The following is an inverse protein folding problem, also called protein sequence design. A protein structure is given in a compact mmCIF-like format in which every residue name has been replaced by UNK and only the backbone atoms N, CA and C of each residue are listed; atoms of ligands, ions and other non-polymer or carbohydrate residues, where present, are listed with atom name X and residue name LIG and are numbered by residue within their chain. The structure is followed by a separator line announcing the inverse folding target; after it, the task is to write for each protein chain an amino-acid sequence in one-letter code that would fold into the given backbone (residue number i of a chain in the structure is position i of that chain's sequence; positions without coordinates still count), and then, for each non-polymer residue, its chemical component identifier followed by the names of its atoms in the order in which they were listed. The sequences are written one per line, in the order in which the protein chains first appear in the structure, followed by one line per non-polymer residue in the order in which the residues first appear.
data_IF_845927285471
#
_entry.id   IF_845927285471
#
_cell.length_a   1.000
_cell.length_b   1.000
_cell.length_c   1.000
_cell.angle_alpha   90.00
_cell.angle_beta   90.00
_cell.angle_gamma   90.00
#
_symmetry.space_group_name_H-M   'P 1'
#
loop_
_entity.id
_entity.type
_entity.pdbx_description
1 polymer ?
#
# COMPACT_ATOMS: atom_id res chain seq x y z
N UNK A 1 -0.95 8.81 -5.61
CA UNK A 1 -0.97 8.06 -4.64
C UNK A 1 -2.01 7.36 -3.80
N UNK A 2 -2.47 8.26 -3.64
CA UNK A 2 -3.92 8.77 -2.02
C UNK A 2 -4.88 8.33 -3.06
N UNK A 3 -5.05 8.78 -4.66
CA UNK A 3 -5.83 8.64 -5.29
C UNK A 3 -5.82 7.69 -5.73
N UNK A 4 -4.73 6.64 -6.20
CA UNK A 4 -4.57 5.20 -6.78
C UNK A 4 -4.90 4.08 -6.02
N UNK A 5 -4.68 4.37 -4.36
CA UNK A 5 -5.38 3.42 -3.26
C UNK A 5 -6.69 2.82 -3.93
N UNK A 6 -7.35 4.15 -4.06
CA UNK A 6 -9.23 3.61 -4.72
C UNK A 6 -9.23 2.83 -5.64
N UNK A 7 -8.37 3.19 -6.82
CA UNK A 7 -8.23 2.76 -7.64
C UNK A 7 -7.96 0.68 -8.21
N UNK A 8 -6.63 0.43 -6.91
CA UNK A 8 -5.93 -0.14 -6.67
C UNK A 8 -7.44 -1.25 -6.06
N UNK A 9 -8.05 -0.44 -5.02
CA UNK A 9 -9.49 -1.36 -4.72
C UNK A 9 -9.87 -2.04 -6.37
N UNK A 10 -10.49 -1.68 -6.08
CA UNK A 10 -11.64 -1.99 -7.66
C UNK A 10 -10.49 -3.30 -8.67
N UNK A 11 -9.46 -2.88 -8.73
CA UNK A 11 -8.63 -3.72 -9.65
C UNK A 11 -8.30 -4.79 -9.32
N UNK A 12 -8.29 -5.42 -8.03
CA UNK A 12 -8.34 -6.33 -6.81
C UNK A 12 -9.15 -7.64 -7.69
N UNK A 13 -10.37 -6.88 -7.20
CA UNK A 13 -11.58 -8.08 -7.84
C UNK A 13 -11.90 -8.14 -9.10
N UNK A 14 -11.40 -7.39 -10.46
CA UNK A 14 -11.64 -7.46 -11.72
C UNK A 14 -10.28 -8.50 -12.06
N UNK A 15 -8.73 -8.09 -11.62
CA UNK A 15 -7.84 -9.07 -11.97
C UNK A 15 -7.98 -10.75 -11.10
N UNK A 16 -8.58 -10.82 -10.13
CA UNK A 16 -9.35 -12.19 -9.64
C UNK A 16 -10.18 -13.03 -10.45
N UNK A 17 -10.64 -12.06 -10.99
CA UNK A 17 -12.13 -12.48 -12.18
C UNK A 17 -11.61 -13.18 -13.05
N UNK A 18 -10.58 -12.55 -13.96
CA UNK A 18 -10.26 -12.22 -14.76
C UNK A 18 -9.19 -13.62 -14.77
N UNK A 19 -8.27 -13.41 -13.99
CA UNK A 19 -7.04 -14.60 -13.41
C UNK A 19 -7.92 -16.14 -13.00
N UNK A 20 -9.50 -16.38 -13.00
CA UNK A 20 -10.11 -17.42 -12.78
C UNK A 20 -10.41 -17.95 -13.99
N UNK A 21 -10.34 -17.38 -14.91
CA UNK A 21 -10.59 -17.96 -16.43
C UNK A 21 -9.27 -18.61 -17.27
N UNK A 22 -7.88 -17.94 -16.13
CA UNK A 22 -6.60 -18.37 -17.07
C UNK A 22 -5.88 -19.69 -15.86
N UNK A 23 -6.44 -19.28 -14.63
CA UNK A 23 -5.75 -20.32 -14.06
C UNK A 23 -6.59 -20.87 -12.74
N UNK A 24 -6.43 -21.86 -12.27
CA UNK A 24 -7.24 -22.67 -10.73
C UNK A 24 -6.41 -22.11 -9.70
N UNK A 25 -5.18 -21.87 -9.69
CA UNK A 25 -4.46 -21.73 -8.69
C UNK A 25 -3.69 -20.05 -8.63
N UNK A 26 -4.72 -19.02 -8.45
CA UNK A 26 -4.38 -17.77 -7.89
C UNK A 26 -4.44 -17.17 -6.64
N UNK A 27 -2.91 -16.89 -6.66
CA UNK A 27 -2.88 -16.28 -4.92
C UNK A 27 -2.49 -14.55 -5.49
N UNK A 28 -3.45 -14.04 -4.51
CA UNK A 28 -2.55 -12.41 -4.08
C UNK A 28 -2.20 -11.90 -3.10
N UNK A 29 -1.39 -11.00 -3.04
CA UNK A 29 -0.34 -10.52 -1.79
C UNK A 29 -0.49 -8.86 -1.88
N UNK A 30 0.05 -8.02 -0.59
CA UNK A 30 -0.08 -6.51 -0.82
C UNK A 30 1.11 -6.37 -0.20
N UNK A 31 1.87 -5.45 -0.78
CA UNK A 31 2.92 -4.48 0.12
C UNK A 31 3.06 -3.42 -0.22
N UNK A 32 3.48 -2.77 0.50
CA UNK A 32 3.59 -0.98 0.30
C UNK A 32 5.19 -0.24 0.69
N UNK A 33 5.51 0.62 0.00
CA UNK A 33 6.75 1.06 0.32
C UNK A 33 7.00 3.10 0.15
N UNK A 34 7.39 3.30 0.91
CA UNK A 34 7.72 4.87 1.08
C UNK A 34 9.05 5.13 0.24
N UNK A 35 10.10 5.28 1.61
CA UNK A 35 11.12 5.59 1.54
C UNK A 35 12.21 5.31 2.43
N UNK A 36 13.45 5.84 2.25
CA UNK A 36 14.66 5.39 4.04
C UNK A 36 14.07 6.04 4.60
N UNK A 37 13.58 5.62 6.26
CA UNK A 37 13.63 7.18 6.77
C UNK A 37 14.94 7.77 7.46
N UNK A 38 15.37 8.16 6.64
CA UNK A 38 16.64 9.12 7.19
C UNK A 38 16.53 10.71 6.57
N UNK A 39 17.33 11.10 6.28
CA UNK A 39 17.99 12.67 5.83
C UNK A 39 18.50 11.81 4.11
N UNK A 40 18.15 12.61 3.44
CA UNK A 40 17.49 14.18 2.80
C UNK A 40 16.56 13.34 2.40
N UNK A 41 16.03 11.91 2.63
CA UNK A 41 14.79 11.48 1.84
C UNK A 41 13.25 11.73 2.85
N UNK A 42 13.48 11.89 4.13
CA UNK A 42 12.62 12.36 4.95
C UNK A 42 12.86 13.42 5.72
N UNK A 43 11.50 14.39 6.23
CA UNK A 43 12.36 14.75 7.77
C UNK A 43 12.61 14.13 8.80
N UNK A 44 13.50 14.83 9.74
CA UNK A 44 14.05 13.96 10.93
C UNK A 44 13.40 15.19 11.96
N UNK A 45 12.70 16.07 11.55
CA UNK A 45 11.91 16.49 12.78
C UNK A 45 10.88 15.51 13.58
N UNK A 46 10.76 15.13 14.88
CA UNK A 46 9.90 14.12 15.43
C UNK A 46 8.89 14.20 14.97
N UNK A 47 7.99 15.59 15.30
CA UNK A 47 6.30 15.57 14.76
C UNK A 47 6.20 15.24 12.88
N UNK A 48 7.38 15.74 12.16
CA UNK A 48 6.93 14.79 10.51
C UNK A 48 7.49 13.64 10.73
N UNK A 49 8.28 12.96 11.62
CA UNK A 49 8.32 11.33 11.27
C UNK A 49 7.16 10.84 12.10
N UNK A 50 6.37 11.08 12.19
CA UNK A 50 4.68 10.83 12.93
C UNK A 50 4.09 10.83 12.15
N UNK A 51 3.97 12.02 11.52
CA UNK A 51 2.52 12.54 10.66
C UNK A 51 3.17 13.19 9.22
N UNK A 52 4.16 13.16 8.67
CA UNK A 52 4.54 14.05 6.99
C UNK A 52 3.57 15.08 6.75
N UNK A 53 2.46 14.68 6.86
CA UNK A 53 0.84 15.33 6.05
C UNK A 53 0.04 15.12 6.89
N UNK A 54 -0.94 15.77 6.97
CA UNK A 54 -2.50 15.64 7.85
C UNK A 54 -2.99 14.36 7.10
N UNK A 55 -2.98 13.50 7.94
CA UNK A 55 -4.37 11.96 8.06
C UNK A 55 -2.91 10.96 7.57
N UNK A 56 -2.45 11.30 7.30
CA UNK A 56 -0.76 10.61 6.35
C UNK A 56 0.00 9.61 7.37
N UNK A 57 -0.17 8.16 7.52
CA UNK A 57 1.29 7.26 8.10
C UNK A 57 2.48 7.93 8.05
N UNK A 58 2.96 7.45 8.79
CA UNK A 58 4.80 7.73 9.48
C UNK A 58 5.44 7.59 8.07
N UNK A 59 6.36 7.96 7.34
CA UNK A 59 7.42 7.27 6.62
C UNK A 59 7.76 5.82 7.19
N UNK A 60 8.25 5.23 5.84
CA UNK A 60 8.75 3.53 6.62
C UNK A 60 9.22 3.36 4.94
N UNK A 61 10.56 2.16 5.17
CA UNK A 61 10.62 1.28 3.93
C UNK A 61 10.55 0.73 3.34
N UNK A 62 9.76 -0.72 3.74
CA UNK A 62 8.89 -1.35 3.22
C UNK A 62 8.04 -2.12 4.09
N UNK A 63 7.11 -2.49 4.04
CA UNK A 63 5.97 -2.99 4.60
C UNK A 63 5.38 -4.42 4.02
N UNK A 64 5.32 -5.22 4.33
CA UNK A 64 4.73 -6.52 3.60
C UNK A 64 3.32 -6.95 4.28
N UNK A 65 2.13 -6.20 3.87
CA UNK A 65 0.98 -5.99 4.43
C UNK A 65 0.11 -7.08 4.17
N UNK A 66 -0.05 -7.88 3.32
CA UNK A 66 -0.68 -9.07 2.81
C UNK A 66 0.08 -10.15 2.04
N UNK A 67 0.15 -11.09 2.81
CA UNK A 67 1.35 -12.16 2.15
C UNK A 67 0.27 -12.93 1.50
N UNK A 68 0.52 -13.24 -0.17
CA UNK A 68 -0.08 -14.13 -0.82
C UNK A 68 -0.82 -15.31 -0.59
N UNK A 69 -2.21 -15.11 -0.39
CA UNK A 69 -3.60 -15.42 -0.32
C UNK A 69 -4.78 -15.63 -1.61
N UNK A 70 -5.33 -16.69 -1.27
CA UNK A 70 -6.43 -17.39 -2.26
C UNK A 70 -7.51 -16.11 -2.28
N UNK A 71 -7.65 -15.79 -0.76
CA UNK A 71 -9.04 -14.93 -0.81
C UNK A 71 -8.93 -13.13 -1.14
N UNK A 72 -9.43 -13.05 -1.99
CA UNK A 72 -9.41 -11.68 -2.73
C UNK A 72 -10.02 -10.51 -2.30
N UNK A 73 -10.83 -11.03 -1.73
CA UNK A 73 -11.82 -9.83 -0.63
C UNK A 73 -10.74 -9.36 -0.04
N UNK A 74 -9.51 -10.27 0.94
CA UNK A 74 -9.14 -9.68 2.01
C UNK A 74 -8.16 -8.59 1.13
N UNK A 75 -7.64 -8.86 -0.06
CA UNK A 75 -6.97 -7.97 -0.90
C UNK A 75 -7.62 -6.40 -0.76
N UNK A 76 -8.70 -6.48 -0.98
CA UNK A 76 -9.90 -5.00 -1.58
C UNK A 76 -10.00 -4.38 -0.16
N UNK A 77 -9.89 -5.17 1.01
CA UNK A 77 -9.80 -4.74 2.79
C UNK A 77 -8.69 -4.32 2.87
N UNK A 78 -7.71 -4.81 2.65
CA UNK A 78 -6.70 -4.38 3.08
C UNK A 78 -6.21 -3.07 2.33
N UNK A 79 -6.25 -2.82 1.17
CA UNK A 79 -5.67 -1.60 0.31
C UNK A 79 -6.53 -0.71 0.58
N UNK A 80 -7.98 -1.02 0.88
CA UNK A 80 -9.01 -0.15 1.51
C UNK A 80 -8.48 0.61 2.80
N UNK A 81 -8.18 -0.43 3.26
CA UNK A 81 -7.11 0.05 4.83
C UNK A 81 -6.35 0.96 5.08
N UNK A 82 -5.36 1.00 3.87
CA UNK A 82 -3.70 1.86 4.00
C UNK A 82 -4.11 3.16 3.96
N UNK A 83 -3.11 3.71 4.71
CA UNK A 83 -2.99 4.78 4.03
C UNK A 83 -1.81 5.33 3.53
N UNK A 84 -2.08 6.62 3.03
CA UNK A 84 -0.77 7.48 2.04
C UNK A 84 0.28 8.23 3.40
N UNK A 85 1.60 7.72 2.50
CA UNK A 85 2.33 8.33 3.50
C UNK A 85 3.46 9.15 2.53
N UNK A 86 4.24 9.82 3.05
CA UNK A 86 5.39 10.82 2.26
C UNK A 86 6.74 11.24 2.80
N UNK A 87 7.11 11.81 1.94
CA UNK A 87 8.78 11.89 1.96
C UNK A 87 9.23 13.26 1.49
N UNK A 88 10.11 13.53 1.60
CA UNK A 88 10.71 15.29 0.73
C UNK A 88 11.08 15.46 -0.61
N UNK A 89 11.78 14.42 -0.67
CA UNK A 89 12.12 14.85 -1.89
C UNK A 89 11.42 14.54 -3.49
N UNK A 90 9.77 14.05 -3.09
CA UNK A 90 9.24 14.37 -4.36
C UNK A 90 8.26 15.56 -4.86
#
# INVERSE_FOLDING_TARGET
MEDDLSKLMDLGDILASEMKNITSNFRLGFGSFVDKTVMPYVSTVPEKLIAPCTGCEAPYGFKNVLPLNENTNLFSETVMNQRASGNLDA
#
